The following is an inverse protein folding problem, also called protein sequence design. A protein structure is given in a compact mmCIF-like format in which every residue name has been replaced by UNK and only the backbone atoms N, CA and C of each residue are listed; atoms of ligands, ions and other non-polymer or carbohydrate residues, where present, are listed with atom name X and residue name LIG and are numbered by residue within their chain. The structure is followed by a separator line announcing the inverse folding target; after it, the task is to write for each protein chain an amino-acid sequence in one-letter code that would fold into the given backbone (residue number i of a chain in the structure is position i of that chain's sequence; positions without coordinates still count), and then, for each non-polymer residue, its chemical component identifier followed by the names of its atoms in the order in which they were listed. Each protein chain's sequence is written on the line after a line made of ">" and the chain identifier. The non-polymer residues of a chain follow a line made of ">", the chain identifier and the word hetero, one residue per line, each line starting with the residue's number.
data_IF_553364630226
#
_entry.id   IF_553364630226
#
_cell.length_a   1.000
_cell.length_b   1.000
_cell.length_c   1.000
_cell.angle_alpha   90.00
_cell.angle_beta   90.00
_cell.angle_gamma   90.00
#
_symmetry.space_group_name_H-M   'P 1'
#
loop_
_entity.id
_entity.type
_entity.pdbx_description
1 polymer ?
#
# COMPACT_ATOMS: atom_id res chain seq x y z
N UNK A 1 18.54 31.81 33.87
CA UNK A 1 17.26 31.91 33.79
C UNK A 1 17.07 31.19 32.17
N UNK A 2 15.87 29.96 32.14
CA UNK A 2 16.04 28.63 31.14
C UNK A 2 14.43 29.03 31.33
N UNK A 3 13.43 29.87 29.97
CA UNK A 3 12.08 29.94 29.83
C UNK A 3 11.65 28.92 29.11
N UNK A 4 11.26 27.96 30.30
CA UNK A 4 10.05 26.96 28.99
C UNK A 4 8.85 27.34 28.77
N UNK A 5 8.73 27.52 27.35
CA UNK A 5 6.96 27.85 26.68
C UNK A 5 6.31 27.14 27.36
N UNK A 6 4.73 27.85 27.31
CA UNK A 6 4.03 27.76 28.16
C UNK A 6 2.75 26.72 27.92
N UNK A 7 2.65 25.36 28.50
CA UNK A 7 2.17 23.84 27.97
C UNK A 7 0.56 23.99 27.28
N UNK A 8 0.12 25.94 27.56
CA UNK A 8 -1.69 25.79 27.17
C UNK A 8 -1.74 25.40 25.88
N UNK A 9 -0.08 25.91 25.15
CA UNK A 9 -0.89 26.03 23.42
C UNK A 9 -0.82 24.14 23.06
N UNK A 10 -0.15 23.28 23.47
CA UNK A 10 -0.48 21.97 23.17
C UNK A 10 -1.64 21.09 22.97
N UNK A 11 -2.38 21.85 24.05
CA UNK A 11 -3.99 21.25 24.74
C UNK A 11 -5.23 22.14 23.80
N UNK A 12 -4.71 23.33 23.07
CA UNK A 12 -5.58 24.23 22.43
C UNK A 12 -6.12 23.13 20.92
N UNK A 13 -4.39 22.69 20.47
CA UNK A 13 -4.20 22.06 19.02
C UNK A 13 -5.24 20.88 19.16
N UNK A 14 -4.65 19.91 20.56
CA UNK A 14 -5.17 18.40 20.46
C UNK A 14 -7.07 18.32 20.72
N UNK A 15 -7.63 19.84 21.34
CA UNK A 15 -9.32 19.89 21.17
C UNK A 15 -9.85 20.57 19.65
N UNK A 16 -9.28 21.05 19.12
CA UNK A 16 -9.22 21.57 18.03
C UNK A 16 -9.76 20.18 16.60
N UNK A 17 -9.06 19.30 16.85
CA UNK A 17 -8.78 18.19 16.10
C UNK A 17 -10.13 17.33 16.36
N UNK A 18 -10.45 17.46 18.05
CA UNK A 18 -11.37 16.41 18.14
C UNK A 18 -12.98 16.48 17.57
N UNK A 19 -13.18 18.11 17.53
CA UNK A 19 -14.54 18.51 16.72
C UNK A 19 -14.21 18.70 15.18
N UNK A 20 -13.42 18.48 14.58
CA UNK A 20 -13.23 18.29 12.87
C UNK A 20 -13.32 16.75 12.69
N UNK A 21 -12.59 15.65 13.41
CA UNK A 21 -12.68 14.45 12.88
C UNK A 21 -14.14 13.31 13.39
N UNK A 22 -15.11 14.26 13.24
CA UNK A 22 -16.64 13.67 13.02
C UNK A 22 -17.75 14.44 12.17
N UNK A 23 -16.72 15.02 10.85
CA UNK A 23 -16.95 15.86 9.60
C UNK A 23 -16.18 15.50 8.39
N UNK A 24 -15.04 15.13 8.70
CA UNK A 24 -13.69 15.12 7.74
C UNK A 24 -13.68 13.69 7.06
N UNK A 25 -14.84 13.82 5.97
CA UNK A 25 -15.27 12.96 4.86
C UNK A 25 -16.39 13.85 3.99
N UNK A 26 -16.00 14.91 4.32
CA UNK A 26 -16.46 15.80 3.01
C UNK A 26 -15.75 15.77 1.89
N UNK A 27 -16.05 15.76 1.23
CA UNK A 27 -15.77 15.69 -0.46
C UNK A 27 -16.42 16.99 -0.59
N UNK A 28 -15.79 18.09 -0.74
CA UNK A 28 -16.07 19.56 -1.71
C UNK A 28 -16.63 19.15 -3.13
N UNK A 29 -17.87 18.64 -2.85
CA UNK A 29 -18.69 18.87 -4.20
C UNK A 29 -19.26 20.22 -4.59
N UNK A 30 -18.50 20.75 -5.77
CA UNK A 30 -18.90 22.14 -6.83
C UNK A 30 -20.04 21.22 -7.56
N UNK A 31 -21.25 22.40 -7.83
CA UNK A 31 -22.50 21.18 -8.20
C UNK A 31 -22.30 21.62 -9.70
N UNK A 32 -23.35 20.73 -10.20
CA UNK A 32 -23.61 20.56 -11.80
C UNK A 32 -24.84 20.32 -11.84
N UNK A 33 -25.98 20.70 -12.04
CA UNK A 33 -27.72 21.34 -12.17
C UNK A 33 -28.06 20.21 -12.83
N UNK A 34 -29.32 19.27 -12.46
CA UNK A 34 -30.46 18.89 -13.13
C UNK A 34 -29.76 18.26 -14.58
N UNK A 35 -30.75 16.74 -14.60
CA UNK A 35 -31.97 16.65 -15.15
C UNK A 35 -32.53 15.53 -14.74
N UNK A 36 -33.75 14.89 -14.32
CA UNK A 36 -34.24 13.94 -13.87
C UNK A 36 -35.05 13.46 -15.61
N UNK A 37 -34.70 11.92 -15.98
CA UNK A 37 -35.49 11.27 -16.39
C UNK A 37 -35.73 9.63 -16.47
N UNK A 38 -37.06 9.59 -15.77
CA UNK A 38 -37.35 8.44 -15.75
C UNK A 38 -37.94 7.54 -17.08
N UNK A 39 -37.58 6.39 -17.53
CA UNK A 39 -38.39 5.41 -18.12
C UNK A 39 -38.10 3.93 -17.66
N UNK A 40 -39.15 3.84 -17.25
CA UNK A 40 -39.58 2.28 -16.94
C UNK A 40 -39.32 1.48 -18.14
N UNK A 41 -38.94 0.28 -17.85
CA UNK A 41 -39.54 -1.18 -19.16
C UNK A 41 -39.51 -2.37 -18.07
N UNK A 42 -40.63 -2.77 -18.02
CA UNK A 42 -41.18 -4.07 -17.48
C UNK A 42 -40.97 -5.18 -18.75
N UNK A 43 -40.58 -6.23 -18.11
CA UNK A 43 -40.67 -7.72 -18.35
C UNK A 43 -40.52 -8.71 -19.76
N UNK A 44 -40.37 -9.85 -19.68
CA UNK A 44 -40.30 -10.47 -20.24
C UNK A 44 -38.87 -11.73 -19.93
N UNK A 45 -38.79 -12.72 -19.20
CA UNK A 45 -39.02 -14.22 -18.84
C UNK A 45 -39.03 -15.05 -20.45
N UNK A 46 -38.82 -15.71 -20.33
CA UNK A 46 -38.90 -17.37 -20.95
C UNK A 46 -37.74 -18.37 -20.83
N UNK A 47 -37.55 -19.78 -20.57
CA UNK A 47 -36.29 -20.54 -20.80
C UNK A 47 -35.99 -20.91 -22.21
N UNK A 48 -35.46 -21.98 -22.37
CA UNK A 48 -35.19 -22.95 -21.56
C UNK A 48 -34.81 -24.29 -22.48
N UNK A 49 -34.04 -25.21 -22.11
CA UNK A 49 -33.00 -26.49 -22.81
C UNK A 49 -31.71 -26.16 -23.55
N UNK A 50 -30.91 -26.84 -23.33
CA UNK A 50 -30.34 -28.25 -23.45
C UNK A 50 -29.74 -28.97 -24.75
N UNK A 51 -28.69 -29.46 -24.65
CA UNK A 51 -28.05 -30.46 -25.19
C UNK A 51 -26.50 -30.64 -25.38
N UNK A 52 -26.26 -31.63 -24.09
CA UNK A 52 -25.17 -31.52 -24.07
C UNK A 52 -24.23 -32.48 -25.16
N UNK A 53 -22.90 -32.66 -25.20
CA UNK A 53 -22.10 -33.90 -25.75
C UNK A 53 -20.47 -33.94 -25.60
N UNK A 54 -19.85 -34.20 -24.80
CA UNK A 54 -18.81 -34.49 -24.28
C UNK A 54 -18.47 -36.87 -25.21
N UNK A 55 -17.76 -37.59 -25.20
CA UNK A 55 -16.00 -36.97 -25.19
C UNK A 55 -15.75 -37.80 -26.80
N UNK A 56 -14.15 -37.54 -26.71
CA UNK A 56 -13.42 -38.61 -27.27
C UNK A 56 -12.00 -37.29 -27.13
N UNK A 57 -11.08 -38.12 -26.17
CA UNK A 57 -9.69 -38.61 -26.41
C UNK A 57 -9.42 -40.05 -26.56
N UNK A 58 -8.42 -41.10 -26.83
CA UNK A 58 -6.87 -40.10 -26.05
C UNK A 58 -5.65 -40.56 -27.09
N UNK A 59 -4.76 -40.07 -26.34
CA UNK A 59 -3.44 -41.13 -27.11
C UNK A 59 -2.35 -40.94 -28.29
N UNK A 60 -1.39 -40.30 -27.03
CA UNK A 60 0.35 -40.83 -26.81
C UNK A 60 1.32 -40.18 -27.81
N UNK A 61 2.62 -39.41 -27.16
CA UNK A 61 3.57 -40.29 -26.44
C UNK A 61 4.97 -40.13 -27.75
N UNK A 62 6.02 -39.12 -27.31
CA UNK A 62 7.72 -39.78 -27.85
C UNK A 62 8.20 -38.58 -27.15
N UNK A 63 9.04 -38.75 -26.48
CA UNK A 63 11.04 -39.02 -26.11
C UNK A 63 11.54 -37.84 -27.07
N UNK A 64 13.00 -37.19 -26.92
CA UNK A 64 13.66 -37.66 -25.88
C UNK A 64 15.09 -36.12 -26.00
N UNK A 65 16.10 -36.27 -25.24
CA UNK A 65 17.29 -36.08 -25.62
C UNK A 65 17.92 -34.56 -25.81
N UNK A 66 18.39 -33.84 -24.38
CA UNK A 66 19.62 -33.15 -23.75
C UNK A 66 20.78 -33.29 -24.68
N UNK A 67 21.66 -32.48 -25.08
CA UNK A 67 23.06 -32.59 -24.44
C UNK A 67 23.73 -31.82 -23.74
N UNK A 68 24.43 -32.19 -22.64
CA UNK A 68 25.41 -31.43 -22.32
C UNK A 68 26.81 -31.58 -22.99
N UNK A 69 27.48 -30.63 -22.87
CA UNK A 69 29.11 -30.33 -22.48
C UNK A 69 29.44 -28.66 -22.53
N UNK A 70 30.24 -28.49 -21.94
CA UNK A 70 31.56 -28.75 -21.33
C UNK A 70 33.13 -27.80 -21.79
N UNK A 71 33.21 -27.19 -20.10
CA UNK A 71 35.02 -26.99 -19.90
C UNK A 71 35.10 -25.57 -20.51
N UNK A 72 35.76 -25.06 -19.42
CA UNK A 72 37.10 -24.13 -18.76
C UNK A 72 38.15 -23.27 -20.14
N UNK A 73 38.11 -21.86 -19.95
CA UNK A 73 39.64 -21.29 -19.67
C UNK A 73 39.05 -20.76 -18.72
N UNK A 74 40.86 -20.58 -17.77
CA UNK A 74 41.14 -19.41 -16.77
C UNK A 74 42.30 -18.89 -17.61
N UNK A 75 42.21 -17.97 -17.40
CA UNK A 75 43.91 -16.64 -17.13
C UNK A 75 44.01 -15.72 -16.65
N UNK A 76 44.48 -15.15 -15.76
CA UNK A 76 44.70 -14.22 -14.49
C UNK A 76 44.83 -12.82 -14.23
N UNK A 77 45.01 -11.99 -13.23
CA UNK A 77 45.89 -11.12 -13.08
C UNK A 77 45.99 -9.84 -13.68
N UNK A 78 45.45 -8.73 -13.45
CA UNK A 78 46.22 -7.94 -13.54
C UNK A 78 45.53 -6.70 -11.90
N UNK A 79 46.37 -6.51 -11.20
CA UNK A 79 46.45 -5.37 -10.25
C UNK A 79 46.80 -3.84 -10.23
N UNK A 80 45.81 -2.60 -9.70
CA UNK A 80 46.83 -1.83 -9.05
C UNK A 80 45.85 -0.84 -8.52
N UNK A 81 46.10 -0.71 -7.14
CA UNK A 81 46.23 0.70 -6.28
C UNK A 81 45.15 1.53 -6.80
N UNK A 82 44.30 1.69 -5.49
CA UNK A 82 44.15 2.89 -4.24
C UNK A 82 42.86 4.07 -4.45
N UNK A 83 42.30 4.10 -3.21
CA UNK A 83 41.52 5.22 -2.33
C UNK A 83 40.93 4.71 -1.45
N UNK A 84 40.49 5.28 -0.31
CA UNK A 84 39.99 4.92 0.59
C UNK A 84 38.06 5.54 0.47
N UNK A 85 37.33 5.22 0.12
CA UNK A 85 36.24 6.08 -0.32
C UNK A 85 35.30 4.37 0.27
N UNK A 86 34.61 5.23 1.08
CA UNK A 86 33.19 4.12 2.14
C UNK A 86 31.86 4.33 0.81
N UNK A 87 31.87 3.07 -0.13
CA UNK A 87 30.74 2.60 -0.65
C UNK A 87 30.42 1.64 -0.57
N UNK A 88 29.18 1.27 0.39
CA UNK A 88 28.39 0.32 0.76
C UNK A 88 27.43 -0.27 -0.24
N UNK A 89 27.79 0.06 -1.62
CA UNK A 89 26.86 -0.82 -2.69
C UNK A 89 27.50 -2.73 -2.88
N UNK A 90 26.06 -3.23 -2.60
CA UNK A 90 27.00 -4.47 -2.96
C UNK A 90 27.41 -4.64 -3.96
N UNK A 91 28.35 -5.81 -4.23
CA UNK A 91 28.62 -6.12 -5.66
C UNK A 91 27.53 -6.91 -6.75
N UNK A 92 26.94 -6.08 -7.50
CA UNK A 92 26.05 -6.29 -8.74
C UNK A 92 27.38 -7.83 -9.41
N UNK A 93 26.84 -8.94 -9.12
CA UNK A 93 27.42 -9.94 -9.73
C UNK A 93 26.85 -10.30 -10.77
N UNK A 94 26.77 -10.26 -12.05
CA UNK A 94 26.04 -9.73 -13.45
C UNK A 94 25.98 -11.23 -13.49
N UNK A 95 25.43 -11.64 -13.97
CA UNK A 95 24.44 -12.58 -15.03
C UNK A 95 22.93 -12.97 -14.86
N UNK A 96 21.43 -11.91 -15.42
CA UNK A 96 20.55 -12.28 -16.01
C UNK A 96 20.02 -10.43 -16.30
N UNK A 97 19.39 -10.30 -17.35
CA UNK A 97 18.67 -9.17 -17.89
C UNK A 97 17.72 -8.73 -16.95
N UNK A 98 17.64 -8.29 -16.13
CA UNK A 98 16.52 -8.20 -15.25
C UNK A 98 15.83 -6.89 -15.62
N UNK A 99 14.58 -7.00 -16.39
CA UNK A 99 13.93 -6.01 -17.10
C UNK A 99 13.11 -4.69 -15.48
N UNK A 100 13.64 -5.24 -14.45
CA UNK A 100 13.18 -4.11 -13.12
C UNK A 100 13.53 -3.42 -13.57
N UNK A 101 13.44 -1.76 -12.90
CA UNK A 101 13.93 -0.88 -12.54
C UNK A 101 15.32 -0.98 -12.36
N UNK A 102 16.33 0.11 -12.65
CA UNK A 102 17.48 0.28 -12.02
C UNK A 102 16.65 1.76 -10.37
N UNK A 103 17.37 1.53 -8.79
CA UNK A 103 16.52 2.57 -8.43
C UNK A 103 17.75 3.78 -8.89
N UNK A 104 17.12 5.19 -8.54
CA UNK A 104 17.61 6.33 -8.32
C UNK A 104 18.43 6.39 -7.25
N UNK A 105 19.45 6.60 -6.63
CA UNK A 105 20.10 7.07 -5.26
C UNK A 105 19.28 7.68 -4.43
N UNK A 106 19.01 6.90 -3.35
CA UNK A 106 18.23 7.29 -2.00
C UNK A 106 17.32 8.58 -2.21
N UNK A 107 18.78 9.86 -2.23
CA UNK A 107 18.38 10.80 -1.91
C UNK A 107 17.86 11.56 -2.99
N UNK A 108 18.51 10.96 -4.27
CA UNK A 108 17.56 11.70 -5.33
C UNK A 108 16.38 11.26 -6.13
N UNK A 109 15.65 9.95 -5.49
CA UNK A 109 14.91 9.84 -5.13
C UNK A 109 13.46 10.72 -4.81
N UNK A 110 12.60 10.79 -6.35
CA UNK A 110 11.45 12.34 -5.79
C UNK A 110 10.33 11.37 -4.80
N UNK A 111 9.50 10.02 -5.56
CA UNK A 111 8.76 9.54 -4.73
C UNK A 111 9.76 8.08 -4.34
N UNK A 112 8.91 7.54 -3.20
CA UNK A 112 9.00 6.89 -1.94
C UNK A 112 7.75 6.37 -1.28
N UNK A 113 7.57 5.17 -1.27
CA UNK A 113 6.91 4.55 -0.50
C UNK A 113 6.48 5.80 1.02
N UNK A 114 5.31 5.99 1.43
CA UNK A 114 4.86 7.17 2.26
C UNK A 114 4.31 8.54 1.41
N UNK A 115 4.44 9.06 0.35
CA UNK A 115 4.40 9.91 0.01
C UNK A 115 2.81 9.90 -0.32
N UNK A 116 2.49 10.92 -0.91
CA UNK A 116 1.12 11.26 -0.66
C UNK A 116 0.07 11.01 -2.51
N UNK A 117 -1.23 10.75 -2.51
CA UNK A 117 -1.45 11.05 -3.84
C UNK A 117 -3.05 11.28 -3.68
N UNK A 118 -3.71 11.82 -4.54
CA UNK A 118 -4.44 12.92 -4.70
C UNK A 118 -5.76 12.48 -5.91
N UNK A 119 -7.02 11.81 -5.64
CA UNK A 119 -8.07 11.54 -6.25
C UNK A 119 -8.66 12.61 -6.45
N UNK A 120 -9.91 12.14 -6.92
CA UNK A 120 -11.55 12.84 -7.43
C UNK A 120 -11.81 12.65 -5.44
N UNK A 121 -11.71 11.68 -4.96
CA UNK A 121 -12.48 11.24 -3.70
C UNK A 121 -11.78 12.08 -2.25
N UNK A 122 -9.96 12.12 -2.85
CA UNK A 122 -9.64 13.56 -1.99
C UNK A 122 -7.58 12.69 -1.46
N UNK A 123 -7.79 12.80 -0.61
CA UNK A 123 -5.72 12.74 -1.24
C UNK A 123 -5.74 11.30 0.29
N UNK A 124 -4.85 10.67 -0.17
CA UNK A 124 -4.35 9.53 1.06
C UNK A 124 -2.94 9.26 0.76
N UNK A 125 -2.07 8.62 1.55
CA UNK A 125 -0.70 8.17 1.29
C UNK A 125 -0.65 6.74 0.64
N UNK A 126 0.25 6.91 0.45
CA UNK A 126 1.00 5.59 -0.79
C UNK A 126 1.75 4.43 0.18
N UNK A 127 1.27 3.37 0.20
CA UNK A 127 2.32 2.32 0.77
C UNK A 127 3.67 1.46 -0.01
N UNK A 128 3.63 0.65 -0.47
CA UNK A 128 4.74 0.14 -0.75
C UNK A 128 4.66 -0.32 -2.33
N UNK A 129 6.21 -0.12 -3.20
CA UNK A 129 6.14 -0.64 -4.45
C UNK A 129 5.83 -2.15 -4.94
N UNK A 130 5.35 -2.56 -5.62
CA UNK A 130 5.08 -3.49 -6.02
C UNK A 130 5.86 -3.93 -7.91
N UNK A 131 6.16 -5.24 -7.99
CA UNK A 131 6.82 -5.62 -9.33
C UNK A 131 5.76 -6.68 -10.12
N UNK A 132 4.85 -6.51 -10.65
CA UNK A 132 4.37 -7.91 -11.68
C UNK A 132 5.17 -7.90 -12.90
N UNK A 133 5.52 -9.33 -12.18
CA UNK A 133 6.49 -9.80 -13.38
C UNK A 133 5.14 -10.66 -14.73
N UNK A 134 4.23 -10.47 -14.77
CA UNK A 134 3.72 -10.93 -15.62
C UNK A 134 3.90 -10.22 -16.88
N UNK A 135 3.06 -8.61 -16.45
CA UNK A 135 3.28 -7.85 -17.48
C UNK A 135 4.44 -6.54 -17.44
N UNK A 136 5.63 -6.45 -16.87
CA UNK A 136 6.65 -5.78 -16.24
C UNK A 136 6.08 -4.58 -15.76
N UNK A 137 5.53 -4.42 -15.24
CA UNK A 137 5.04 -3.31 -14.65
C UNK A 137 5.70 -2.78 -13.15
N UNK A 138 5.76 -1.74 -12.81
CA UNK A 138 5.87 -1.12 -11.38
C UNK A 138 4.73 -0.39 -10.62
N UNK A 139 4.31 -1.00 -9.66
CA UNK A 139 3.20 0.02 -8.73
C UNK A 139 3.58 0.35 -7.93
N UNK A 140 2.86 1.25 -7.54
CA UNK A 140 2.73 1.96 -5.85
C UNK A 140 1.48 1.60 -5.24
N UNK A 141 0.99 1.12 -4.03
CA UNK A 141 0.19 0.33 -3.21
C UNK A 141 -0.43 1.93 -2.57
N UNK A 142 -1.91 1.75 -2.30
CA UNK A 142 -2.74 2.42 -1.73
C UNK A 142 -4.20 1.97 -1.02
N UNK A 143 -4.99 2.27 -0.21
CA UNK A 143 -6.22 1.80 0.06
C UNK A 143 -6.77 1.32 -0.88
N UNK A 144 -8.01 0.79 -0.78
CA UNK A 144 -8.79 0.99 -2.08
C UNK A 144 -10.26 2.07 -1.92
N UNK A 145 -10.79 2.61 -0.68
CA UNK A 145 -11.38 3.59 -0.39
C UNK A 145 -10.48 4.92 -0.88
N UNK A 146 -9.66 4.58 -1.06
CA UNK A 146 -8.85 6.48 -1.69
C UNK A 146 -8.73 6.30 -3.29
N UNK A 147 -9.19 5.49 -4.02
CA UNK A 147 -9.30 5.26 -5.32
C UNK A 147 -10.66 4.69 -6.07
N UNK A 148 -11.96 4.60 -5.17
CA UNK A 148 -12.69 4.93 -5.34
C UNK A 148 -13.73 5.78 -6.37
N UNK A 149 -14.00 4.81 -7.34
CA UNK A 149 -14.70 5.89 -8.60
C UNK A 149 -13.60 6.41 -9.24
N UNK A 150 -12.38 6.20 -9.35
CA UNK A 150 -11.36 7.21 -9.80
C UNK A 150 -11.02 6.18 -10.93
N UNK A 151 -11.38 6.99 -12.32
CA UNK A 151 -11.02 6.42 -13.97
C UNK A 151 -10.64 6.75 -15.06
N UNK A 152 -9.93 6.11 -15.54
CA UNK A 152 -9.01 6.64 -16.65
C UNK A 152 -7.39 6.70 -16.37
N UNK A 153 -6.60 7.30 -17.52
CA UNK A 153 -5.06 6.97 -17.48
C UNK A 153 -4.36 7.69 -16.53
N UNK A 154 -4.97 9.51 -16.53
CA UNK A 154 -4.84 10.12 -15.43
C UNK A 154 -5.46 10.54 -14.17
N UNK A 155 -6.41 9.93 -13.81
CA UNK A 155 -7.11 9.86 -12.39
C UNK A 155 -6.72 10.22 -11.24
N UNK A 156 -5.29 9.87 -11.04
CA UNK A 156 -4.60 10.15 -9.91
C UNK A 156 -3.49 10.79 -9.91
N UNK A 157 -3.10 11.88 -9.06
CA UNK A 157 -2.03 12.82 -9.30
C UNK A 157 -0.83 11.93 -7.71
N UNK A 158 0.09 11.69 -8.22
CA UNK A 158 1.12 11.36 -7.21
C UNK A 158 1.88 12.07 -6.65
N UNK A 159 2.56 12.32 -5.02
CA UNK A 159 2.81 13.94 -5.32
C UNK A 159 4.35 13.17 -4.84
N UNK A 160 5.62 14.02 -4.96
CA UNK A 160 6.73 13.86 -4.47
C UNK A 160 6.83 14.46 -3.38
N UNK A 161 8.09 13.70 -2.48
CA UNK A 161 8.30 13.94 -1.01
C UNK A 161 8.48 15.10 -0.29
N UNK A 162 8.39 16.24 -1.76
CA UNK A 162 9.15 17.62 -1.13
C UNK A 162 7.60 18.50 -1.56
N UNK A 163 6.33 17.67 -1.54
CA UNK A 163 4.34 17.93 -1.74
C UNK A 163 4.28 18.17 -2.77
N UNK A 164 5.50 18.26 -4.16
CA UNK A 164 5.22 19.02 -5.51
C UNK A 164 4.53 17.61 -5.89
N UNK A 165 3.44 17.99 -7.47
CA UNK A 165 2.98 16.43 -8.62
C UNK A 165 4.34 16.56 -9.09
N UNK A 166 4.44 14.92 -8.64
CA UNK A 166 5.25 14.34 -9.81
C UNK A 166 4.88 13.64 -10.64
N UNK A 167 3.87 12.95 -10.96
CA UNK A 167 2.96 12.62 -12.04
C UNK A 167 1.47 12.24 -11.84
N UNK A 168 1.15 12.03 -13.08
CA UNK A 168 -0.20 11.19 -12.75
C UNK A 168 -0.26 10.23 -13.31
N UNK A 169 -1.22 9.21 -12.48
CA UNK A 169 -1.28 7.81 -13.32
C UNK A 169 -2.46 7.53 -12.98
N UNK A 170 -2.94 6.30 -13.48
CA UNK A 170 -4.59 5.02 -13.26
C UNK A 170 -4.10 4.49 -12.24
N UNK A 171 -5.62 4.46 -11.97
CA UNK A 171 -5.94 2.85 -10.74
C UNK A 171 -5.45 1.73 -11.76
N UNK A 172 -4.50 0.61 -11.27
CA UNK A 172 -4.21 -0.75 -12.43
C UNK A 172 -5.56 -1.58 -11.49
N UNK A 173 -5.81 -1.74 -10.26
CA UNK A 173 -6.25 -2.60 -9.39
C UNK A 173 -7.29 -1.55 -7.82
N UNK A 174 -8.22 -2.28 -7.89
CA UNK A 174 -8.70 -1.68 -6.54
C UNK A 174 -9.79 -3.08 -6.28
N UNK A 175 -9.40 -3.51 -4.90
CA UNK A 175 -10.24 -4.71 -4.32
C UNK A 175 -11.77 -4.36 -4.26
N UNK A 176 -12.19 -3.05 -4.01
CA UNK A 176 -13.59 -2.84 -3.98
C UNK A 176 -14.42 -3.20 -5.31
N UNK A 177 -13.77 -2.73 -6.73
CA UNK A 177 -13.63 -2.76 -8.14
C UNK A 177 -13.89 -4.34 -8.31
N UNK A 178 -12.68 -4.88 -7.95
CA UNK A 178 -13.01 -6.08 -7.92
C UNK A 178 -13.80 -7.51 -7.42
N UNK A 179 -14.44 -6.83 -6.25
CA UNK A 179 -15.23 -7.98 -5.54
C UNK A 179 -16.65 -6.62 -5.91
N UNK A 180 -16.88 -5.97 -6.51
CA UNK A 180 -17.95 -5.00 -6.81
C UNK A 180 -18.62 -4.54 -5.24
N UNK A 181 -17.65 -3.88 -4.25
CA UNK A 181 -18.34 -3.41 -3.00
C UNK A 181 -18.62 -2.34 -3.36
N UNK A 182 -19.99 -1.83 -3.03
CA UNK A 182 -20.33 -0.45 -3.19
C UNK A 182 -20.76 -0.23 -1.33
N UNK A 183 -20.09 0.80 -0.97
CA UNK A 183 -20.37 1.20 0.52
C UNK A 183 -21.78 1.93 0.80
N UNK A 184 -22.60 1.71 1.53
CA UNK A 184 -23.60 2.17 1.93
C UNK A 184 -23.65 3.38 2.96
N UNK A 185 -22.34 4.16 2.86
CA UNK A 185 -22.31 5.23 3.41
C UNK A 185 -20.81 5.91 3.84
N UNK A 186 -20.97 6.93 4.32
CA UNK A 186 -18.92 7.06 4.85
C UNK A 186 -18.55 6.28 6.18
N UNK A 187 -18.86 5.69 6.64
CA UNK A 187 -18.45 5.12 7.18
C UNK A 187 -18.16 3.31 6.97
N UNK A 188 -18.80 2.80 6.00
CA UNK A 188 -18.89 1.38 5.43
C UNK A 188 -17.40 1.39 4.86
N UNK A 189 -17.04 0.81 4.94
CA UNK A 189 -15.40 -0.13 4.81
C UNK A 189 -15.40 -1.26 4.74
N UNK A 190 -14.99 -2.30 3.35
CA UNK A 190 -15.08 -3.44 3.27
C UNK A 190 -13.16 -3.64 3.83
N UNK A 191 -13.25 -4.83 4.58
CA UNK A 191 -11.97 -5.48 5.22
C UNK A 191 -10.72 -5.86 4.16
N UNK A 192 -11.12 -5.98 2.84
CA UNK A 192 -10.50 -6.08 1.84
C UNK A 192 -10.14 -4.62 1.48
N UNK A 193 -9.11 -3.89 1.50
CA UNK A 193 -9.02 -1.79 0.92
C UNK A 193 -7.82 -2.10 0.50
N UNK A 194 -7.58 -2.63 -0.45
CA UNK A 194 -5.97 -2.46 -1.05
C UNK A 194 -6.53 -2.00 -2.67
N UNK A 195 -5.56 -1.17 -3.00
CA UNK A 195 -5.62 -0.70 -4.32
C UNK A 195 -3.91 -0.98 -4.86
N UNK A 196 -3.97 -0.84 -6.43
CA UNK A 196 -2.23 -0.45 -7.06
C UNK A 196 -2.78 0.88 -7.95
N UNK A 197 -2.23 1.63 -8.12
CA UNK A 197 -1.77 2.43 -8.97
C UNK A 197 -0.16 2.48 -9.77
N UNK A 198 -0.18 2.59 -10.68
CA UNK A 198 0.64 2.36 -11.76
C UNK A 198 1.96 3.34 -11.90
N UNK A 199 2.97 3.36 -12.03
CA UNK A 199 4.02 4.07 -11.99
C UNK A 199 4.43 3.73 -13.48
N UNK A 200 3.97 4.70 -14.45
CA UNK A 200 4.34 5.03 -15.62
C UNK A 200 5.85 4.85 -15.76
N UNK A 201 6.24 4.09 -17.36
CA UNK A 201 7.64 3.80 -17.46
C UNK A 201 8.70 4.68 -17.30
N UNK A 202 8.23 5.58 -18.14
CA UNK A 202 9.00 7.43 -17.79
C UNK A 202 9.68 7.95 -16.54
N UNK A 203 8.45 7.47 -15.31
CA UNK A 203 8.64 7.85 -14.26
C UNK A 203 9.55 7.14 -12.82
N UNK A 204 9.83 6.03 -13.72
CA UNK A 204 10.54 4.52 -13.08
C UNK A 204 12.15 5.43 -12.41
N UNK A 205 12.61 6.20 -13.09
CA UNK A 205 13.91 6.86 -12.91
C UNK A 205 13.76 7.50 -11.39
N UNK A 206 12.15 7.94 -11.21
CA UNK A 206 11.80 9.09 -9.59
C UNK A 206 11.61 8.59 -8.44
N UNK A 207 11.69 6.96 -8.94
CA UNK A 207 10.84 6.22 -7.53
C UNK A 207 12.14 5.37 -6.92
N UNK A 208 12.08 5.24 -5.42
CA UNK A 208 12.90 4.33 -5.12
C UNK A 208 11.82 3.37 -3.93
N UNK A 209 12.37 1.88 -3.34
CA UNK A 209 11.60 1.38 -2.95
C UNK A 209 11.64 1.46 -1.39
N UNK A 210 13.06 1.99 -0.76
CA UNK A 210 12.69 2.49 0.80
C UNK A 210 11.74 3.61 1.01
N UNK A 211 11.23 3.46 2.13
CA UNK A 211 9.95 4.18 3.18
C UNK A 211 10.15 4.97 3.46
N UNK A 212 10.07 6.01 3.20
CA UNK A 212 10.07 7.46 3.55
C UNK A 212 10.41 7.64 5.46
N UNK A 213 11.63 8.13 5.79
CA UNK A 213 12.24 7.63 7.25
C UNK A 213 13.07 6.47 7.13
N UNK A 214 12.26 5.30 7.03
CA UNK A 214 12.37 3.69 7.90
C UNK A 214 13.52 3.35 6.88
N UNK A 215 13.28 3.27 5.79
CA UNK A 215 13.41 2.28 4.58
C UNK A 215 13.12 0.79 4.25
N UNK A 216 13.12 -0.15 3.97
CA UNK A 216 12.09 -1.35 3.96
C UNK A 216 11.17 -0.60 2.81
N UNK A 217 10.03 -1.66 2.92
CA UNK A 217 9.74 -2.77 3.50
C UNK A 217 11.39 -3.92 3.48
N UNK A 218 11.80 -5.27 4.14
CA UNK A 218 12.58 -5.68 3.57
C UNK A 218 12.00 -7.54 3.21
N UNK A 219 10.34 -7.56 3.25
CA UNK A 219 9.90 -8.96 3.24
C UNK A 219 8.04 -8.30 3.46
N UNK A 220 7.26 -9.53 3.04
CA UNK A 220 6.27 -9.30 3.26
C UNK A 220 6.08 -10.14 5.00
N UNK A 221 5.46 -9.94 5.86
CA UNK A 221 5.08 -10.45 6.66
C UNK A 221 4.69 -11.49 7.20
N UNK A 222 4.82 -12.83 7.81
CA UNK A 222 4.03 -13.79 8.02
C UNK A 222 3.06 -13.65 8.81
N UNK A 223 2.04 -13.45 8.88
CA UNK A 223 0.40 -12.87 9.35
C UNK A 223 -0.09 -13.66 10.86
N UNK A 224 0.58 -15.15 10.04
CA UNK A 224 0.23 -16.44 11.60
C UNK A 224 1.44 -16.23 12.23
N UNK A 225 2.48 -15.37 12.50
CA UNK A 225 3.84 -15.15 13.00
C UNK A 225 3.42 -13.83 13.73
N UNK A 226 2.41 -13.17 13.60
CA UNK A 226 1.86 -11.90 14.29
C UNK A 226 1.52 -12.11 15.65
N UNK A 227 1.62 -11.22 16.42
CA UNK A 227 1.01 -11.16 17.95
C UNK A 227 0.96 -9.68 18.34
N UNK A 228 0.30 -9.77 19.34
CA UNK A 228 -0.06 -8.27 20.31
C UNK A 228 1.23 -8.30 21.16
N UNK A 229 0.80 -6.82 20.86
CA UNK A 229 2.24 -5.94 21.17
C UNK A 229 3.86 -6.37 20.83
N UNK A 230 3.61 -6.30 19.37
CA UNK A 230 4.57 -6.56 18.43
C UNK A 230 4.53 -4.71 18.28
N UNK A 231 6.40 -4.39 18.12
CA UNK A 231 6.36 -3.20 17.57
C UNK A 231 5.86 -2.78 16.77
N UNK A 232 5.48 -1.94 15.81
CA UNK A 232 5.12 -1.53 14.35
C UNK A 232 5.63 0.12 14.50
N UNK A 233 5.50 0.24 12.65
CA UNK A 233 6.38 1.48 12.29
C UNK A 233 5.23 1.87 11.12
N UNK A 234 4.61 3.27 10.82
CA UNK A 234 4.65 3.92 9.76
C UNK A 234 4.84 5.23 9.14
N UNK A 235 4.61 5.41 8.14
CA UNK A 235 4.76 6.68 7.62
C UNK A 235 3.26 7.02 6.95
N UNK A 236 2.71 7.96 7.70
CA UNK A 236 1.54 8.61 7.07
C UNK A 236 1.94 9.96 6.63
N UNK A 237 1.76 10.63 5.49
CA UNK A 237 1.57 11.82 5.14
C UNK A 237 0.37 12.75 4.60
N UNK A 238 -0.56 12.62 5.44
CA UNK A 238 -1.80 13.65 5.79
C UNK A 238 -1.24 14.85 5.28
N UNK A 239 -2.02 15.38 4.78
CA UNK A 239 -2.33 17.44 4.51
C UNK A 239 -2.47 17.86 6.13
N UNK A 240 -3.20 17.19 6.26
CA UNK A 240 -3.59 17.50 7.90
C UNK A 240 -2.70 17.70 9.16
N UNK A 241 -1.15 17.04 8.36
CA UNK A 241 -0.24 17.01 9.35
C UNK A 241 0.62 18.34 9.24
N UNK A 242 0.37 19.44 8.51
CA UNK A 242 0.56 20.41 7.91
C UNK A 242 1.99 20.55 7.33
N UNK A 243 2.42 19.54 6.85
CA UNK A 243 3.99 19.30 6.14
C UNK A 243 5.22 19.18 7.82
N UNK A 244 4.50 19.18 8.63
CA UNK A 244 5.46 18.59 9.94
C UNK A 244 5.82 16.83 9.79
N UNK A 245 7.77 16.62 9.30
CA UNK A 245 8.02 15.37 9.19
C UNK A 245 7.88 14.50 10.07
N UNK A 246 8.06 15.06 11.39
CA UNK A 246 7.89 14.73 12.37
C UNK A 246 6.63 13.87 13.14
N UNK A 247 5.70 14.43 12.83
CA UNK A 247 4.62 13.88 12.74
C UNK A 247 4.08 13.04 11.44
N UNK A 248 4.63 13.15 10.72
CA UNK A 248 4.16 12.15 9.87
C UNK A 248 5.20 9.85 9.86
N UNK A 249 5.61 10.21 11.32
CA UNK A 249 6.95 9.14 11.58
C UNK A 249 6.01 8.56 13.05
N UNK A 250 5.42 7.70 12.39
CA UNK A 250 4.65 6.66 13.25
C UNK A 250 5.34 5.56 14.09
N UNK A 251 5.16 5.30 15.42
CA UNK A 251 5.59 3.80 15.70
C UNK A 251 4.00 3.37 16.60
N UNK A 252 4.28 2.28 17.05
CA UNK A 252 3.28 1.57 17.71
C UNK A 252 3.29 0.18 17.91
N UNK A 253 2.53 -0.02 18.55
CA UNK A 253 2.33 -1.73 18.79
C UNK A 253 0.66 -2.61 18.01
N UNK A 254 0.83 -3.71 17.73
CA UNK A 254 -0.39 -4.14 17.15
C UNK A 254 -1.19 -5.02 18.19
N UNK A 255 -2.52 -5.05 18.37
CA UNK A 255 -3.20 -4.83 18.93
C UNK A 255 -3.51 -6.69 18.37
N UNK A 256 -3.17 -6.74 17.25
CA UNK A 256 -3.61 -8.55 16.88
C UNK A 256 -4.07 -8.13 15.47
N UNK A 257 -4.48 -10.08 14.89
CA UNK A 257 -4.72 -10.18 13.33
C UNK A 257 -6.34 -10.54 13.75
N UNK A 258 -7.52 -10.19 13.69
CA UNK A 258 -8.71 -10.57 13.06
C UNK A 258 -9.19 -11.43 11.85
N UNK A 259 -10.51 -12.16 12.23
CA UNK A 259 -10.83 -12.71 10.90
C UNK A 259 -12.11 -11.65 10.95
N UNK A 260 -12.28 -11.08 9.97
CA UNK A 260 -13.32 -10.07 9.78
C UNK A 260 -13.95 -10.70 8.50
N UNK A 261 -15.57 -10.94 8.61
CA UNK A 261 -16.28 -10.94 8.07
C UNK A 261 -17.54 -9.69 7.43
N UNK A 262 -17.70 -9.26 6.20
CA UNK A 262 -18.53 -7.84 5.86
C UNK A 262 -19.85 -9.12 5.70
N UNK A 263 -21.07 -8.14 6.10
CA UNK A 263 -22.31 -9.28 5.48
C UNK A 263 -22.50 -9.45 3.70
N UNK A 264 -21.78 -8.56 3.37
CA UNK A 264 -22.18 -8.57 2.05
C UNK A 264 -21.49 -9.24 1.07
N UNK A 265 -20.05 -9.80 1.49
CA UNK A 265 -19.59 -11.05 1.26
C UNK A 265 -18.96 -12.17 1.82
N UNK A 266 -19.41 -13.33 1.04
CA UNK A 266 -19.30 -14.56 1.66
C UNK A 266 -18.13 -14.96 2.11
N UNK A 267 -16.97 -14.44 1.59
CA UNK A 267 -15.18 -14.52 2.35
C UNK A 267 -14.78 -14.17 3.32
N UNK A 268 -13.69 -14.66 4.23
CA UNK A 268 -13.17 -14.56 5.25
C UNK A 268 -12.40 -13.68 5.03
N UNK A 269 -11.97 -12.58 5.40
CA UNK A 269 -10.81 -11.46 5.34
C UNK A 269 -10.27 -11.50 6.17
N UNK A 270 -8.94 -11.15 6.61
CA UNK A 270 -8.14 -10.62 7.58
C UNK A 270 -8.26 -9.66 7.93
N UNK A 271 -8.39 -8.56 9.30
CA UNK A 271 -7.89 -7.16 9.40
C UNK A 271 -6.49 -7.06 10.44
N UNK A 272 -5.81 -5.99 10.22
CA UNK A 272 -5.01 -6.17 11.53
C UNK A 272 -5.34 -5.15 11.87
N UNK A 273 -5.06 -4.85 13.42
CA UNK A 273 -5.39 -3.61 14.47
C UNK A 273 -3.68 -3.11 15.40
N UNK A 274 -4.15 -1.83 15.23
CA UNK A 274 -2.14 -1.30 15.99
C UNK A 274 -3.05 -0.26 16.45
N UNK A 275 -2.45 0.20 17.24
CA UNK A 275 -1.89 1.21 18.23
C UNK A 275 -1.22 1.85 17.66
N UNK A 276 -1.52 3.17 17.45
CA UNK A 276 -0.23 4.05 16.22
C UNK A 276 -0.06 5.22 17.17
N UNK A 277 1.40 5.43 17.10
CA UNK A 277 1.22 7.52 17.82
C UNK A 277 2.31 7.88 16.72
N UNK A 278 1.97 9.01 16.61
CA UNK A 278 0.71 10.34 16.69
C UNK A 278 -0.19 9.44 15.97
N UNK A 279 -1.46 9.71 16.59
CA UNK A 279 -2.39 9.27 16.09
C UNK A 279 -2.57 9.18 14.69
N UNK A 280 -3.17 8.43 14.14
CA UNK A 280 -3.66 8.78 12.38
C UNK A 280 -4.78 9.58 12.27
N UNK A 281 -4.56 10.75 10.87
CA UNK A 281 -5.93 11.29 10.96
C UNK A 281 -6.12 10.82 9.25
N UNK A 282 -7.26 11.85 8.94
CA UNK A 282 -8.08 11.71 7.41
C UNK A 282 -6.73 11.90 6.68
N UNK A 283 -6.77 11.36 5.16
CA UNK A 283 -5.43 10.89 4.81
C UNK A 283 -4.22 9.99 5.13
N UNK A 284 -4.17 9.77 5.96
CA UNK A 284 -2.82 8.50 6.47
C UNK A 284 -3.36 7.35 5.35
N UNK A 285 -4.61 7.23 5.19
CA UNK A 285 -5.60 6.47 4.66
C UNK A 285 -4.63 5.72 3.49
N UNK A 286 -4.09 4.23 3.31
CA UNK A 286 -3.61 3.38 2.27
C UNK A 286 -1.61 3.71 3.06
N UNK A 287 -1.31 4.01 4.17
CA UNK A 287 0.13 4.41 4.77
C UNK A 287 -0.03 2.90 5.04
N UNK A 288 1.75 1.99 4.60
CA UNK A 288 2.34 0.72 4.72
C UNK A 288 2.36 0.94 6.00
N UNK A 289 1.78 -0.01 6.91
CA UNK A 289 2.46 -1.04 7.90
C UNK A 289 3.63 -1.69 8.17
N UNK A 290 4.42 -1.95 9.15
CA UNK A 290 5.34 -2.64 9.05
C UNK A 290 5.63 -3.17 10.37
N UNK A 291 6.09 -4.21 10.81
CA UNK A 291 6.74 -4.26 11.80
C UNK A 291 8.53 -3.84 11.84
N UNK A 292 8.86 -3.78 13.14
CA UNK A 292 10.18 -2.87 13.31
C UNK A 292 11.41 -3.43 12.58
N UNK A 293 11.15 -4.80 12.13
CA UNK A 293 12.33 -4.51 11.35
C UNK A 293 12.07 -5.07 9.92
N UNK A 294 11.00 -4.39 9.83
CA UNK A 294 10.97 -3.84 8.27
C UNK A 294 9.63 -4.69 7.15
N UNK A 295 8.95 -5.65 8.23
CA UNK A 295 7.85 -7.02 7.18
C UNK A 295 7.13 -5.84 6.59
N UNK A 296 6.65 -5.96 5.70
CA UNK A 296 5.25 -5.31 5.65
C UNK A 296 4.36 -6.31 5.67
N UNK A 297 3.52 -5.60 6.83
CA UNK A 297 2.23 -5.78 7.22
C UNK A 297 0.72 -5.87 6.75
N UNK A 298 0.08 -4.26 6.12
CA UNK A 298 -0.84 -4.13 6.06
C UNK A 298 -1.37 -2.39 5.47
N UNK A 299 -2.02 -2.48 4.36
CA UNK A 299 -2.10 -0.83 4.09
C UNK A 299 -3.36 0.00 5.30
N UNK A 300 -2.85 1.18 5.56
CA UNK A 300 -4.21 1.94 6.26
C UNK A 300 -5.59 1.70 6.23
N UNK A 301 -6.32 1.21 6.48
CA UNK A 301 -7.96 1.33 5.94
C UNK A 301 -8.94 2.28 6.38
N UNK A 302 -8.92 2.16 8.16
CA UNK A 302 -9.87 3.19 8.62
C UNK A 302 -9.24 3.21 10.54
N UNK A 303 -10.03 4.34 10.49
CA UNK A 303 -9.97 4.73 11.83
C UNK A 303 -10.92 3.95 12.61
N UNK A 304 -10.44 2.98 13.15
CA UNK A 304 -11.30 2.25 14.26
C UNK A 304 -11.09 2.44 15.68
N UNK A 305 -12.05 3.77 16.21
CA UNK A 305 -12.19 4.29 17.95
C UNK A 305 -13.06 3.09 18.34
N UNK A 306 -12.68 2.11 18.99
CA UNK A 306 -13.30 0.86 19.64
C UNK A 306 -13.25 1.19 20.84
N UNK A 307 -14.62 1.94 21.59
CA UNK A 307 -15.23 1.91 22.89
C UNK A 307 -15.46 0.95 23.52
N UNK A 308 -14.21 0.20 24.27
CA UNK A 308 -14.85 -1.07 24.84
C UNK A 308 -15.14 -0.88 25.93
N UNK A 309 -16.60 -0.81 26.65
CA UNK A 309 -16.74 -0.54 28.02
C UNK A 309 -16.78 -1.41 28.62
N UNK A 310 -16.23 -2.34 28.66
CA UNK A 310 -16.20 -3.82 29.59
C UNK A 310 -14.82 -3.98 30.46
N UNK A 311 -13.60 -3.11 29.52
CA UNK A 311 -12.81 -2.56 30.58
C UNK A 311 -12.20 -1.66 30.05
N UNK A 312 -12.41 -0.78 31.58
CA UNK A 312 -11.98 0.74 31.20
C UNK A 312 -10.53 1.13 31.69
N UNK A 313 -9.76 0.06 31.94
CA UNK A 313 -8.17 0.66 32.28
C UNK A 313 -6.77 0.01 31.50
N UNK A 314 -7.62 -0.72 30.07
CA UNK A 314 -6.62 -0.88 28.87
C UNK A 314 -7.44 -0.68 27.20
N UNK A 315 -8.86 -0.37 27.59
CA UNK A 315 -9.39 -0.20 25.94
C UNK A 315 -10.22 1.19 25.65
N UNK A 316 -9.34 2.29 26.65
CA UNK A 316 -9.78 3.79 25.55
C UNK A 316 -8.57 4.06 25.43
N UNK A 317 -8.98 4.10 23.76
CA UNK A 317 -7.53 4.08 22.83
C UNK A 317 -8.20 4.08 20.69
N UNK A 318 -7.73 5.03 20.63
CA UNK A 318 -8.23 4.96 18.72
C UNK A 318 -6.94 4.24 18.42
N UNK A 319 -7.77 3.18 17.44
CA UNK A 319 -6.86 2.18 17.07
C UNK A 319 -6.71 2.22 15.54
N UNK A 320 -5.82 2.26 14.46
CA UNK A 320 -6.06 2.22 13.08
C UNK A 320 -6.07 0.40 12.94
N UNK A 321 -7.09 0.56 11.73
CA UNK A 321 -7.38 -1.04 10.83
C UNK A 321 -6.47 -0.94 9.98
N UNK A 322 -5.77 -1.93 9.64
CA UNK A 322 -5.28 -2.03 8.36
C UNK A 322 -5.78 -3.33 7.29
N UNK A 323 -5.59 -3.20 6.05
CA UNK A 323 -6.20 -4.25 5.41
C UNK A 323 -4.79 -5.02 5.31
N UNK A 324 -4.84 -6.63 5.12
CA UNK A 324 -3.35 -7.22 5.42
C UNK A 324 -2.94 -7.44 3.56
N UNK A 325 -1.77 -6.83 3.46
CA UNK A 325 -0.87 -6.69 2.17
C UNK A 325 -0.54 -7.94 1.75
N UNK A 326 -0.01 -8.92 2.41
CA UNK A 326 0.24 -10.29 1.85
C UNK A 326 -1.03 -11.03 1.62
N UNK A 327 -2.69 -10.68 2.14
CA UNK A 327 -3.10 -11.54 2.11
C UNK A 327 -3.45 -11.50 0.11
N UNK A 328 -3.72 -9.59 0.45
CA UNK A 328 -4.04 -9.00 -0.83
C UNK A 328 -2.95 -9.16 -2.25
N UNK A 329 -1.69 -9.34 -1.62
CA UNK A 329 -0.94 -10.04 -2.72
C UNK A 329 -1.06 -11.29 -3.24
N UNK A 330 -1.37 -12.22 -2.10
CA UNK A 330 -1.54 -13.35 -2.37
C UNK A 330 -2.91 -13.89 -3.22
N UNK A 331 -4.08 -13.10 -3.26
CA UNK A 331 -5.10 -13.29 -3.79
C UNK A 331 -4.80 -12.57 -5.08
N UNK A 332 -4.40 -11.70 -5.52
CA UNK A 332 -3.58 -11.14 -6.75
C UNK A 332 -2.79 -12.13 -7.49
N UNK A 333 -2.38 -12.87 -7.19
CA UNK A 333 -1.33 -13.61 -7.90
C UNK A 333 -1.98 -15.18 -7.45
N UNK A 334 -2.99 -15.64 -7.18
CA UNK A 334 -4.26 -16.70 -7.22
C UNK A 334 -4.73 -16.08 -8.54
N UNK A 335 -5.17 -14.95 -8.82
CA UNK A 335 -5.97 -13.93 -10.19
C UNK A 335 -4.90 -14.09 -10.85
N UNK A 336 -3.59 -14.61 -11.16
CA UNK A 336 -2.45 -14.93 -11.98
C UNK A 336 -1.42 -13.20 -12.22
N UNK A 337 -1.70 -12.53 -11.60
CA UNK A 337 -0.90 -11.28 -11.57
C UNK A 337 0.81 -11.52 -11.23
N UNK A 338 1.27 -13.10 -10.83
CA UNK A 338 2.66 -13.16 -10.31
C UNK A 338 3.20 -11.32 -9.90
N UNK A 339 2.74 -10.95 -8.96
CA UNK A 339 3.03 -9.44 -8.20
C UNK A 339 3.84 -9.96 -6.60
N UNK A 340 5.10 -8.81 -6.88
CA UNK A 340 5.99 -8.84 -5.76
C UNK A 340 6.07 -7.74 -5.43
N UNK A 341 6.12 -7.66 -3.74
CA UNK A 341 6.62 -6.83 -3.21
C UNK A 341 8.71 -6.51 -3.55
N UNK A 342 8.31 -5.26 -3.70
CA UNK A 342 10.15 -4.42 -3.89
C UNK A 342 10.21 -4.20 -2.80
N UNK A 343 11.56 -5.06 -2.64
CA UNK A 343 12.06 -4.59 -1.00
C UNK A 343 13.30 -4.19 -1.22
N UNK A 344 13.70 -3.37 0.70
CA UNK A 344 14.94 -2.62 0.66
C UNK A 344 15.05 -2.90 2.24
N UNK A 345 16.54 -2.25 2.12
CA UNK A 345 17.01 -2.43 4.00
C UNK A 345 16.10 -1.81 4.36
N UNK A 346 16.24 -1.93 5.78
CA UNK A 346 15.85 -0.65 7.06
C UNK A 346 17.06 0.34 6.95
N UNK A 347 16.45 1.82 7.06
CA UNK A 347 17.68 2.86 7.69
C UNK A 347 17.70 2.78 9.09
N UNK A 348 19.32 2.40 9.36
CA UNK A 348 19.48 2.24 11.06
C UNK A 348 18.99 2.96 11.66
N UNK A 349 19.40 4.75 11.41
CA UNK A 349 19.10 6.02 11.76
C UNK A 349 17.64 6.63 11.35
N UNK A 350 16.96 6.10 11.06
CA UNK A 350 15.41 6.88 10.42
C UNK A 350 15.76 8.30 9.69
N UNK A 351 16.91 8.28 9.68
CA UNK A 351 17.27 9.75 8.72
C UNK A 351 17.96 9.12 7.20
N UNK A 352 17.58 9.68 6.41
CA UNK A 352 18.34 9.95 5.23
C UNK A 352 19.73 10.56 5.66
N UNK A 353 20.80 9.99 5.03
CA UNK A 353 22.02 11.03 4.80
C UNK A 353 21.60 12.21 4.33
#
# INVERSE_FOLDING_TARGET
>A
MSLRPPRHKVFAAVLLVFLVSLSGCMSQADGIDGENGSEDVEDGDDGNEDSGLTPDEPDANTTDDAPTDGNTTIDPDNGTTGDPGNDTSPPDNGTTNTTRPAWVPIGDAVVRPGVRHVTGSGQCTTNFLYWNKVNETLYIGTAAHCVDGAKGDESTTVYGHDERPAFKTRVAYSSWDAIGFVPKGDNDAHPHDFALLEVPREHWGLVHPATLHYGGPTALADMDALRAGQRVIVYGNSGLRLGIEETNREEGVLRGVYDAKHDDHPDKWRLVSAQIAPLGVPGDSGSGLMTKDGKAIGAASTLSIGYNVFDPVTTSGAWLAYSPIPDAVGHLNADGWDLELVTWDLISSGRLP
#
